data_IF_776924821111
#
_entry.id   IF_776924821111
#
_cell.length_a   1.000
_cell.length_b   1.000
_cell.length_c   1.000
_cell.angle_alpha   90.00
_cell.angle_beta   90.00
_cell.angle_gamma   90.00
#
_symmetry.space_group_name_H-M   'P 1'
#
loop_
_entity.id
_entity.type
_entity.pdbx_description
1 polymer ?
#
# COMPACT_ATOMS: atom_id res chain seq x y z
N UNK A 1 -0.73 -6.38 -47.28
CA UNK A 1 -1.07 -5.77 -46.09
C UNK A 1 -2.23 -4.87 -46.25
N UNK A 2 -3.48 -4.87 -45.07
CA UNK A 2 -4.51 -4.80 -45.48
C UNK A 2 -4.89 -3.75 -44.16
N UNK A 3 -5.74 -2.71 -44.55
CA UNK A 3 -6.07 -1.63 -43.71
C UNK A 3 -7.06 -1.99 -42.80
N UNK A 4 -7.27 -1.43 -41.59
CA UNK A 4 -8.57 -2.18 -40.90
C UNK A 4 -9.47 -1.17 -40.32
N UNK A 5 -11.07 -0.95 -40.50
CA UNK A 5 -12.11 -0.28 -39.97
C UNK A 5 -12.03 -0.84 -38.51
N UNK A 6 -12.93 0.32 -37.98
CA UNK A 6 -12.91 0.12 -36.28
C UNK A 6 -14.27 -0.08 -35.92
N UNK A 7 -15.04 -1.12 -35.50
CA UNK A 7 -16.19 -1.60 -34.83
C UNK A 7 -16.63 -1.81 -33.28
N UNK A 8 -17.29 -1.54 -32.39
CA UNK A 8 -17.90 -1.97 -31.19
C UNK A 8 -18.68 -3.53 -31.53
N UNK A 9 -18.33 -4.56 -31.28
CA UNK A 9 -18.26 -5.99 -31.28
C UNK A 9 -19.77 -6.74 -30.63
N UNK A 10 -19.77 -6.42 -29.45
CA UNK A 10 -20.98 -6.74 -28.81
C UNK A 10 -20.88 -6.08 -27.29
N UNK A 11 -22.46 -6.04 -26.75
CA UNK A 11 -22.57 -5.23 -24.87
C UNK A 11 -21.56 -4.91 -24.32
N UNK A 12 -20.85 -6.29 -23.99
CA UNK A 12 -19.82 -6.67 -23.31
C UNK A 12 -18.16 -6.25 -23.82
N UNK A 13 -18.04 -5.60 -25.17
CA UNK A 13 -16.74 -5.66 -25.39
C UNK A 13 -16.03 -4.69 -24.96
N UNK A 14 -14.80 -4.98 -24.58
CA UNK A 14 -13.84 -4.49 -23.87
C UNK A 14 -12.78 -3.60 -24.68
N UNK A 15 -12.67 -4.14 -26.25
CA UNK A 15 -11.61 -3.47 -26.99
C UNK A 15 -12.51 -3.41 -28.50
N UNK A 16 -11.78 -2.55 -28.94
CA UNK A 16 -11.91 -1.90 -30.41
C UNK A 16 -11.48 -3.54 -31.85
N UNK A 17 -12.87 -4.11 -31.81
CA UNK A 17 -12.91 -4.92 -33.14
C UNK A 17 -12.71 -4.31 -34.59
N UNK A 18 -11.69 -4.83 -35.33
CA UNK A 18 -11.07 -4.61 -36.69
C UNK A 18 -11.92 -5.19 -37.73
N UNK A 19 -12.23 -4.76 -39.29
CA UNK A 19 -12.59 -5.26 -39.97
C UNK A 19 -11.57 -5.23 -41.55
N UNK A 20 -11.21 -5.80 -42.18
CA UNK A 20 -10.88 -5.51 -43.66
C UNK A 20 -11.14 -4.45 -44.43
N UNK A 21 -10.78 -3.85 -45.41
CA UNK A 21 -11.49 -3.17 -45.86
C UNK A 21 -10.22 -2.71 -47.52
N UNK A 22 -10.79 -2.56 -48.81
CA UNK A 22 -10.15 -2.05 -49.64
C UNK A 22 -9.27 -1.04 -49.69
N UNK A 23 -7.80 -1.53 -50.41
CA UNK A 23 -6.44 -0.39 -50.27
C UNK A 23 -6.87 0.73 -50.38
N UNK A 24 -7.92 1.45 -51.63
CA UNK A 24 -7.84 2.43 -52.34
C UNK A 24 -9.14 3.29 -51.20
N UNK A 25 -9.37 3.36 -50.25
CA UNK A 25 -10.08 3.95 -49.50
C UNK A 25 -9.50 4.82 -48.95
N UNK A 26 -10.24 6.14 -49.18
CA UNK A 26 -9.48 7.45 -48.17
C UNK A 26 -10.59 7.50 -46.72
N UNK A 27 -9.81 7.89 -46.05
CA UNK A 27 -10.10 7.99 -44.26
C UNK A 27 -10.36 8.93 -44.10
N UNK A 28 -11.75 8.96 -43.60
CA UNK A 28 -12.51 10.44 -43.86
C UNK A 28 -12.44 10.50 -42.09
N UNK A 29 -12.08 9.82 -41.01
CA UNK A 29 -11.50 10.65 -40.15
C UNK A 29 -10.54 9.77 -39.09
N UNK A 30 -10.07 10.35 -38.20
CA UNK A 30 -9.32 9.54 -36.79
C UNK A 30 -10.15 9.02 -35.88
N UNK A 31 -10.11 7.62 -35.28
CA UNK A 31 -10.55 7.20 -34.22
C UNK A 31 -9.28 6.74 -32.80
N UNK A 32 -9.40 7.00 -32.12
CA UNK A 32 -7.78 6.94 -30.93
C UNK A 32 -9.06 6.50 -29.84
N UNK A 33 -8.68 5.19 -29.50
CA UNK A 33 -9.12 4.42 -28.35
C UNK A 33 -7.53 3.85 -27.29
N UNK A 34 -7.78 4.30 -26.11
CA UNK A 34 -6.97 4.19 -24.99
C UNK A 34 -6.84 2.55 -24.29
N UNK A 35 -6.89 1.47 -25.02
CA UNK A 35 -7.61 0.11 -24.33
C UNK A 35 -6.46 0.27 -22.69
N UNK A 36 -5.69 0.75 -22.62
CA UNK A 36 -4.57 0.53 -21.44
C UNK A 36 -5.35 1.44 -20.44
N UNK A 37 -5.85 2.44 -20.71
CA UNK A 37 -6.15 3.82 -19.67
C UNK A 37 -7.96 3.09 -19.48
N UNK A 38 -8.61 2.46 -20.22
CA UNK A 38 -9.89 1.60 -19.89
C UNK A 38 -9.93 0.41 -19.41
N UNK A 39 -8.71 -0.16 -19.85
CA UNK A 39 -8.82 -1.63 -18.73
C UNK A 39 -8.36 -1.16 -17.08
N UNK A 40 -7.71 -0.21 -16.98
CA UNK A 40 -7.08 0.28 -15.67
C UNK A 40 -8.53 0.72 -15.32
N UNK A 41 -9.38 1.41 -15.95
CA UNK A 41 -10.56 1.76 -14.85
C UNK A 41 -11.91 1.02 -14.66
N UNK A 42 -11.73 0.08 -15.60
CA UNK A 42 -12.59 -1.43 -15.67
C UNK A 42 -12.26 -2.24 -14.07
N UNK A 43 -10.67 -2.25 -14.17
CA UNK A 43 -10.33 -2.71 -12.83
C UNK A 43 -10.62 -1.94 -11.55
N UNK A 44 -10.08 -0.55 -11.70
CA UNK A 44 -10.58 0.20 -10.31
C UNK A 44 -11.65 0.58 -9.96
N UNK A 45 -12.79 -0.06 -10.85
CA UNK A 45 -14.29 0.50 -10.78
C UNK A 45 -14.23 -0.65 -10.23
N UNK A 46 -14.13 -1.67 -10.39
CA UNK A 46 -14.72 -2.87 -9.62
C UNK A 46 -13.97 -3.60 -8.55
N UNK A 47 -12.88 -3.03 -8.04
CA UNK A 47 -12.21 -2.77 -6.97
C UNK A 47 -13.20 -1.77 -5.96
N UNK A 48 -13.30 -0.90 -6.35
CA UNK A 48 -13.89 0.33 -5.50
C UNK A 48 -15.07 -0.45 -5.40
N UNK A 49 -16.07 -0.86 -6.24
CA UNK A 49 -17.53 -1.44 -5.14
C UNK A 49 -17.22 -3.07 -5.01
N UNK A 50 -16.24 -3.67 -5.52
CA UNK A 50 -16.13 -4.79 -4.46
C UNK A 50 -15.27 -4.03 -2.95
N UNK A 51 -14.73 -3.27 -2.68
CA UNK A 51 -14.49 -2.66 -1.70
C UNK A 51 -15.84 -2.08 -0.98
N UNK A 52 -16.74 -1.74 -1.49
CA UNK A 52 -18.07 -0.34 -1.04
C UNK A 52 -18.79 -1.86 -0.27
N UNK A 53 -19.08 -3.06 -1.47
CA UNK A 53 -19.98 -4.11 -0.81
C UNK A 53 -18.78 -5.19 0.47
N UNK A 54 -17.89 -4.73 0.35
CA UNK A 54 -16.98 -5.55 1.47
C UNK A 54 -16.46 -4.59 2.99
N UNK A 55 -16.63 -3.65 2.82
CA UNK A 55 -15.76 -2.08 3.66
C UNK A 55 -16.93 -2.56 5.27
N UNK A 56 -16.17 -2.56 6.28
CA UNK A 56 -16.74 -2.18 7.58
C UNK A 56 -17.40 -0.79 7.72
N UNK A 57 -18.87 -0.82 7.95
CA UNK A 57 -19.23 0.66 7.82
C UNK A 57 -18.84 1.60 8.52
N UNK A 58 -18.49 0.74 9.81
CA UNK A 58 -18.29 1.17 11.32
C UNK A 58 -17.12 2.33 11.09
N UNK A 59 -16.04 1.48 10.73
CA UNK A 59 -14.80 2.22 9.93
C UNK A 59 -14.80 2.96 9.34
N UNK A 60 -16.03 3.09 8.50
CA UNK A 60 -16.08 3.86 6.78
C UNK A 60 -16.84 5.21 7.86
N UNK A 61 -17.99 4.94 8.47
CA UNK A 61 -18.40 6.12 9.16
C UNK A 61 -17.72 6.71 10.29
N UNK A 62 -16.85 6.43 10.98
CA UNK A 62 -15.49 6.88 11.98
C UNK A 62 -14.74 7.83 10.80
N UNK A 63 -14.13 7.25 9.70
CA UNK A 63 -13.06 8.11 8.83
C UNK A 63 -14.15 9.06 8.00
N UNK A 64 -15.16 9.22 7.65
CA UNK A 64 -15.87 10.39 7.39
C UNK A 64 -16.62 11.10 8.27
N UNK A 65 -16.40 10.63 9.38
CA UNK A 65 -17.34 11.52 10.60
C UNK A 65 -15.70 12.59 11.15
N UNK A 66 -14.42 12.02 11.03
CA UNK A 66 -13.70 12.85 11.29
C UNK A 66 -13.29 13.40 10.04
N UNK A 67 -13.75 15.39 10.01
CA UNK A 67 -13.38 15.87 9.00
C UNK A 67 -12.62 15.90 8.06
N UNK A 68 -11.30 15.50 8.36
CA UNK A 68 -10.20 15.47 7.92
C UNK A 68 -9.73 13.92 6.47
N UNK A 69 -10.87 13.05 6.55
CA UNK A 69 -11.31 12.34 5.29
C UNK A 69 -9.98 11.29 5.12
N UNK A 70 -8.83 10.93 6.26
CA UNK A 70 -7.82 9.83 6.00
C UNK A 70 -8.12 8.82 7.19
N UNK A 71 -7.92 7.62 6.59
CA UNK A 71 -8.07 6.63 7.59
C UNK A 71 -6.57 6.42 8.96
N UNK A 72 -7.56 7.10 10.20
CA UNK A 72 -6.63 7.71 11.11
C UNK A 72 -5.89 6.42 11.93
N UNK A 73 -6.77 5.09 11.61
CA UNK A 73 -6.18 3.59 12.03
C UNK A 73 -4.98 3.45 11.27
N UNK A 74 -4.96 3.40 10.08
CA UNK A 74 -3.73 2.81 9.25
C UNK A 74 -2.66 3.99 9.84
N UNK A 75 -2.89 5.49 9.70
CA UNK A 75 -2.10 6.50 10.11
C UNK A 75 -1.13 6.04 11.23
N UNK A 76 -2.04 5.71 12.38
CA UNK A 76 -1.56 5.73 13.53
C UNK A 76 -0.53 4.41 13.37
N UNK A 77 -0.86 3.37 12.64
CA UNK A 77 -0.16 2.00 12.44
C UNK A 77 1.45 2.32 11.76
N UNK A 78 1.07 2.85 10.49
CA UNK A 78 2.47 3.98 9.91
C UNK A 78 3.44 4.48 11.13
N UNK A 79 2.79 5.54 11.56
CA UNK A 79 4.06 6.29 12.72
C UNK A 79 4.19 5.01 14.28
N UNK A 80 3.71 4.15 13.92
CA UNK A 80 3.82 3.09 14.99
C UNK A 80 5.13 2.31 14.81
N UNK A 81 4.89 1.82 13.04
CA UNK A 81 6.42 1.41 12.60
C UNK A 81 7.22 2.24 12.27
N UNK A 82 7.29 3.59 12.10
CA UNK A 82 8.10 4.20 11.91
C UNK A 82 9.03 4.64 13.00
N UNK A 83 8.30 4.79 14.10
CA UNK A 83 9.31 4.90 15.34
C UNK A 83 9.82 4.21 16.37
N UNK A 84 9.43 2.72 15.57
CA UNK A 84 9.59 1.64 16.27
C UNK A 84 10.80 0.99 15.00
N UNK A 85 11.16 1.39 14.19
CA UNK A 85 12.14 1.46 12.83
C UNK A 85 13.44 2.39 13.36
N UNK A 86 12.69 3.57 13.79
CA UNK A 86 13.70 4.18 14.31
C UNK A 86 14.31 3.49 15.95
N UNK A 87 13.92 3.72 16.55
CA UNK A 87 14.36 2.82 18.19
C UNK A 87 15.12 1.72 17.33
N UNK A 88 14.82 0.70 16.45
CA UNK A 88 15.41 -0.39 16.04
C UNK A 88 16.39 -0.11 15.72
N UNK A 89 17.23 1.12 14.86
CA UNK A 89 18.27 1.46 14.09
C UNK A 89 19.02 1.90 14.72
N UNK A 90 18.54 3.26 15.95
CA UNK A 90 18.97 3.51 17.08
C UNK A 90 19.85 2.88 18.48
N UNK A 91 18.93 2.42 18.73
CA UNK A 91 18.86 1.43 19.99
C UNK A 91 19.45 0.17 19.98
N UNK A 92 18.92 -1.06 19.02
CA UNK A 92 19.08 -2.52 18.52
C UNK A 92 18.34 -2.87 19.10
N UNK A 93 16.97 -2.23 19.65
CA UNK A 93 16.02 -2.67 20.49
C UNK A 93 14.40 -2.68 20.08
N UNK A 94 13.76 -4.06 20.09
CA UNK A 94 12.40 -4.08 19.49
C UNK A 94 11.58 -3.68 20.50
N UNK A 95 10.69 -2.73 21.08
CA UNK A 95 9.81 -2.16 22.30
C UNK A 95 8.70 -2.40 21.33
N UNK A 96 8.23 -3.71 21.68
CA UNK A 96 6.68 -4.36 21.61
C UNK A 96 5.72 -2.88 22.30
N UNK A 97 5.81 -2.68 23.25
CA UNK A 97 5.40 -2.24 24.23
C UNK A 97 5.45 -0.50 24.13
N UNK A 98 5.05 0.17 23.53
CA UNK A 98 4.64 1.40 22.82
C UNK A 98 4.59 2.12 24.53
N UNK A 99 5.78 3.39 24.90
CA UNK A 99 5.87 4.21 25.29
C UNK A 99 5.08 5.32 25.18
N UNK A 100 5.33 5.61 23.90
CA UNK A 100 4.50 6.62 23.09
C UNK A 100 2.76 6.30 22.94
N UNK A 101 2.42 5.59 23.73
CA UNK A 101 0.73 5.33 23.35
C UNK A 101 0.36 6.60 23.52
N UNK A 102 0.32 7.28 23.94
CA UNK A 102 -0.94 8.66 24.06
C UNK A 102 -1.17 9.55 22.92
N UNK A 103 0.30 9.44 21.85
CA UNK A 103 0.39 10.01 20.71
C UNK A 103 -0.22 9.43 19.60
N UNK A 104 -0.04 7.68 19.88
CA UNK A 104 -0.58 6.61 19.09
C UNK A 104 -1.61 7.13 18.80
N UNK A 105 -2.74 7.37 20.15
CA UNK A 105 -4.05 7.10 20.45
C UNK A 105 -4.65 8.67 20.20
N UNK A 106 -3.82 9.68 20.05
CA UNK A 106 -4.24 10.85 19.48
C UNK A 106 -4.48 10.92 17.73
N UNK A 107 -3.19 10.16 17.31
CA UNK A 107 -3.31 10.09 15.65
C UNK A 107 -4.41 8.93 15.40
N UNK A 108 -4.45 8.19 16.27
CA UNK A 108 -6.25 7.24 15.87
C UNK A 108 -7.44 8.02 16.02
N UNK A 109 -7.59 9.01 16.99
CA UNK A 109 -8.66 9.83 17.28
C UNK A 109 -8.89 11.23 16.64
N UNK A 110 -7.80 10.86 15.12
CA UNK A 110 -8.02 12.33 14.03
C UNK A 110 -7.85 13.73 15.09
N UNK A 111 -6.54 13.50 15.82
CA UNK A 111 -6.11 14.90 17.10
C UNK A 111 -5.42 15.81 15.55
N UNK A 112 -4.56 15.69 14.42
CA UNK A 112 -3.74 16.26 13.65
C UNK A 112 -4.73 15.95 12.26
N UNK A 113 -3.91 17.32 11.50
CA UNK A 113 -4.33 17.01 9.51
C UNK A 113 -3.44 16.61 9.31
N UNK A 114 -4.07 15.79 7.91
CA UNK A 114 -3.54 14.69 7.05
C UNK A 114 -2.28 14.96 6.74
N UNK A 115 -2.16 16.75 6.35
CA UNK A 115 -0.96 16.89 5.98
C UNK A 115 0.61 17.05 6.56
N UNK A 116 0.37 17.61 8.10
CA UNK A 116 0.92 17.61 8.92
C UNK A 116 1.61 16.16 9.24
N UNK A 117 0.34 14.91 9.12
CA UNK A 117 1.37 13.34 9.43
C UNK A 117 2.14 12.87 8.67
N UNK A 118 0.77 13.49 7.28
CA UNK A 118 2.55 12.93 5.85
C UNK A 118 3.55 14.17 5.86
N UNK A 119 3.90 14.76 6.67
CA UNK A 119 5.28 15.87 6.64
C UNK A 119 6.00 14.92 7.58
N UNK A 120 5.29 14.53 8.71
CA UNK A 120 6.44 13.86 9.68
C UNK A 120 6.30 12.72 9.35
N UNK A 121 5.48 12.23 8.97
CA UNK A 121 6.00 10.45 8.31
C UNK A 121 7.17 10.26 7.66
N UNK A 122 7.11 11.38 6.07
CA UNK A 122 8.37 11.34 5.67
C UNK A 122 9.56 12.06 6.25
N UNK A 123 9.76 13.22 7.01
CA UNK A 123 10.43 13.16 7.94
C UNK A 123 11.14 11.96 8.39
N UNK A 124 10.30 11.11 9.31
CA UNK A 124 10.76 10.07 10.36
C UNK A 124 11.50 8.92 9.57
N UNK A 125 11.07 8.90 8.30
CA UNK A 125 11.44 8.08 6.73
C UNK A 125 12.64 8.02 6.30
N UNK A 126 12.83 9.83 5.74
CA UNK A 126 14.30 9.77 5.10
C UNK A 126 15.12 9.97 6.53
N UNK A 127 15.03 10.07 7.53
CA UNK A 127 16.15 10.23 8.76
C UNK A 127 16.41 8.30 8.70
N UNK A 128 15.81 7.52 8.44
CA UNK A 128 15.96 6.08 8.47
C UNK A 128 17.35 5.26 7.88
N UNK A 129 17.41 6.13 6.98
CA UNK A 129 18.51 5.42 5.89
C UNK A 129 20.32 5.83 6.83
N UNK A 130 19.84 7.03 7.11
CA UNK A 130 21.31 7.65 8.12
C UNK A 130 21.54 7.33 9.18
N UNK A 131 20.11 6.80 10.25
CA UNK A 131 20.00 5.99 11.12
C UNK A 131 20.80 4.69 11.12
N UNK A 132 20.23 3.99 10.07
CA UNK A 132 20.67 2.35 9.70
C UNK A 132 21.67 2.27 8.97
N UNK A 133 22.51 3.24 8.34
CA UNK A 133 23.97 3.59 8.07
C UNK A 133 24.82 3.85 9.19
N UNK A 134 24.63 4.24 10.37
CA UNK A 134 25.20 4.52 11.43
C UNK A 134 24.86 3.52 12.49
N UNK A 135 23.92 2.40 12.03
CA UNK A 135 23.78 1.66 13.45
C UNK A 135 25.16 0.24 13.33
N UNK A 136 24.86 -0.30 14.61
CA UNK A 136 25.95 -0.92 14.45
C UNK A 136 25.10 -2.91 14.45
N UNK A 137 23.98 -2.57 13.54
CA UNK A 137 23.48 -3.76 13.50
C UNK A 137 23.94 -4.62 12.31
N UNK A 138 23.93 -5.69 12.33
CA UNK A 138 24.11 -6.69 11.27
C UNK A 138 23.46 -6.64 10.27
N UNK A 139 24.18 -6.79 9.25
CA UNK A 139 23.27 -6.96 7.87
C UNK A 139 22.49 -8.36 7.67
N UNK A 140 23.13 -9.04 8.35
CA UNK A 140 22.77 -11.02 8.24
C UNK A 140 22.74 -11.10 9.77
N UNK A 141 21.70 -11.67 9.93
CA UNK A 141 21.65 -12.69 11.08
C UNK A 141 23.02 -13.59 11.32
N UNK A 142 22.90 -14.19 13.21
CA UNK A 142 23.94 -15.21 13.14
C UNK A 142 22.90 -16.34 13.02
N UNK A 143 22.74 -16.95 11.91
CA UNK A 143 22.62 -18.44 11.55
C UNK A 143 22.60 -19.41 12.70
N UNK A 144 23.83 -19.66 13.31
CA UNK A 144 24.39 -20.65 14.01
C UNK A 144 24.13 -20.38 15.50
N UNK A 145 23.87 -18.98 16.09
CA UNK A 145 22.99 -18.47 16.77
C UNK A 145 22.08 -18.78 17.17
N UNK A 146 21.13 -18.65 15.97
CA UNK A 146 19.69 -18.79 15.83
C UNK A 146 19.48 -20.19 16.24
N UNK A 147 20.06 -21.24 15.62
CA UNK A 147 19.97 -22.44 15.25
C UNK A 147 20.33 -23.23 17.06
N UNK A 148 21.45 -22.72 17.79
CA UNK A 148 21.35 -23.15 19.22
C UNK A 148 20.55 -23.03 19.78
N UNK A 149 19.31 -21.54 19.76
CA UNK A 149 18.58 -20.69 20.10
C UNK A 149 17.16 -21.97 20.37
N UNK A 150 16.96 -22.40 18.59
CA UNK A 150 16.11 -23.08 18.21
C UNK A 150 15.78 -24.51 19.14
N UNK A 151 16.89 -25.02 19.06
CA UNK A 151 17.13 -26.46 19.74
C UNK A 151 16.77 -26.05 21.25
N UNK A 152 17.55 -25.08 21.76
CA UNK A 152 17.27 -24.47 23.34
C UNK A 152 15.59 -24.64 23.25
N UNK A 153 15.02 -23.97 22.65
CA UNK A 153 13.74 -23.64 23.24
C UNK A 153 12.86 -24.62 23.00
N UNK A 154 13.25 -25.83 21.75
CA UNK A 154 12.15 -26.55 21.40
C UNK A 154 12.51 -27.79 22.79
N UNK A 155 14.28 -28.19 23.08
CA UNK A 155 13.91 -29.06 24.56
C UNK A 155 13.40 -28.36 25.89
N UNK A 156 13.42 -27.02 26.19
CA UNK A 156 12.61 -26.70 27.20
C UNK A 156 11.32 -26.82 26.86
N UNK A 157 10.73 -26.77 25.34
CA UNK A 157 9.02 -26.83 25.85
C UNK A 157 8.85 -28.41 25.52
N UNK A 158 9.36 -29.32 24.86
CA UNK A 158 9.19 -30.85 25.02
C UNK A 158 9.54 -31.73 25.81
N UNK A 159 10.48 -30.82 27.19
CA UNK A 159 10.92 -31.59 27.91
C UNK A 159 11.94 -32.47 27.79
N UNK A 160 13.05 -32.61 26.63
CA UNK A 160 13.62 -33.41 26.40
C UNK A 160 15.49 -33.05 26.77
#
# INVERSE_FOLDING_TARGET
>A
MFTRLKRISTKNANEVCLSSIPKEQEPIGLLYFNLDGYSTYCKRYKEYWSWVEKRNEERYKSNISHYKNYDSKNMMHTFRLLLMAKEIGELGEINVKRTDRNYLLSIKNAAFEYDDLVLKATEIKDKLDLIYDKSNLREKPNLELINKLLVSIREKFYSI
#
